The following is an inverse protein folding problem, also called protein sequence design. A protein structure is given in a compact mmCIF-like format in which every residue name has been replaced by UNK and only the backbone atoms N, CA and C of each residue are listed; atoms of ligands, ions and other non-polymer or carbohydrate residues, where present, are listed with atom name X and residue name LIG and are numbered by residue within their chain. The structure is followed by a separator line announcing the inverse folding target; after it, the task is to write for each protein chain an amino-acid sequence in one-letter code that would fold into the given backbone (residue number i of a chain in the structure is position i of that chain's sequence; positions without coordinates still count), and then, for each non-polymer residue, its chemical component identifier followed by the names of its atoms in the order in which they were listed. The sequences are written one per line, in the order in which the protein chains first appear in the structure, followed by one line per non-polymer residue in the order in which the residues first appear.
data_IF_018713366914
#
_entry.id   IF_018713366914
#
_cell.length_a   1.000
_cell.length_b   1.000
_cell.length_c   1.000
_cell.angle_alpha   90.00
_cell.angle_beta   90.00
_cell.angle_gamma   90.00
#
_symmetry.space_group_name_H-M   'P 1'
#
loop_
_entity.id
_entity.type
_entity.pdbx_description
1 polymer ?
#
# COMPACT_ATOMS: atom_id res chain seq x y z
N UNK A 1 45.65 47.12 30.30
CA UNK A 1 44.83 47.87 29.35
C UNK A 1 43.59 46.61 29.40
N UNK A 2 42.58 46.50 29.62
CA UNK A 2 41.65 45.34 29.99
C UNK A 2 40.29 46.51 29.00
N UNK A 3 39.63 46.08 27.48
CA UNK A 3 38.97 46.34 27.40
C UNK A 3 37.81 44.95 27.31
N UNK A 4 37.12 44.95 28.42
CA UNK A 4 35.64 44.05 28.05
C UNK A 4 34.95 44.40 26.86
N UNK A 5 34.43 43.55 26.02
CA UNK A 5 33.34 43.75 25.68
C UNK A 5 32.34 42.80 25.82
N UNK A 6 31.44 43.56 25.90
CA UNK A 6 29.70 43.46 26.19
C UNK A 6 29.29 42.48 25.34
N UNK A 7 28.71 41.23 25.86
CA UNK A 7 27.80 40.42 25.10
C UNK A 7 26.92 40.37 25.12
N UNK A 8 26.32 41.44 23.56
CA UNK A 8 24.82 41.35 23.44
C UNK A 8 24.09 39.74 22.92
N UNK A 9 23.57 39.90 24.22
CA UNK A 9 22.12 38.52 23.97
C UNK A 9 21.11 39.38 23.09
N UNK A 10 21.29 38.34 21.73
CA UNK A 10 20.35 38.77 20.94
C UNK A 10 18.73 37.53 21.25
N UNK A 11 17.94 38.17 21.76
CA UNK A 11 16.76 37.55 22.07
C UNK A 11 15.86 37.09 20.93
N UNK A 12 16.20 36.25 20.28
CA UNK A 12 15.18 36.05 19.48
C UNK A 12 14.46 35.40 19.50
N UNK A 13 12.98 36.31 19.04
CA UNK A 13 11.72 35.74 19.42
C UNK A 13 11.43 34.39 18.37
N UNK A 14 11.28 33.17 19.06
CA UNK A 14 10.92 32.11 18.26
C UNK A 14 9.01 32.52 18.50
N UNK A 15 8.66 32.92 17.36
CA UNK A 15 7.25 32.57 17.02
C UNK A 15 7.16 31.06 16.53
N UNK A 16 6.70 30.49 18.24
CA UNK A 16 5.87 29.59 18.33
C UNK A 16 4.75 29.17 17.49
N UNK A 17 4.62 29.03 15.63
CA UNK A 17 3.20 28.87 15.48
C UNK A 17 2.89 27.72 16.00
N UNK A 18 2.28 27.32 17.12
CA UNK A 18 1.18 26.23 17.74
C UNK A 18 0.35 26.08 16.22
N UNK A 19 0.93 25.10 15.84
CA UNK A 19 -0.28 24.11 15.27
C UNK A 19 -1.40 23.82 16.27
N UNK A 20 -2.55 24.76 16.31
CA UNK A 20 -3.95 24.03 16.88
C UNK A 20 -4.27 22.95 16.55
N UNK A 21 -3.86 22.02 17.69
CA UNK A 21 -4.23 20.07 17.93
C UNK A 21 -5.64 20.63 17.98
N UNK A 22 -6.79 20.36 16.85
CA UNK A 22 -7.89 19.94 16.78
C UNK A 22 -8.14 19.24 18.61
N UNK A 23 -9.15 19.61 19.15
CA UNK A 23 -9.62 19.06 20.06
C UNK A 23 -10.45 17.86 19.92
N UNK A 24 -9.94 16.54 19.79
CA UNK A 24 -10.44 15.69 18.84
C UNK A 24 -11.63 15.01 20.17
N UNK A 25 -12.39 15.21 19.53
CA UNK A 25 -13.86 14.12 20.69
C UNK A 25 -13.57 12.93 20.48
N UNK A 26 -12.51 12.44 22.12
CA UNK A 26 -12.05 11.15 22.07
C UNK A 26 -12.92 10.14 21.94
N UNK A 27 -14.56 10.56 22.12
CA UNK A 27 -15.46 9.19 22.16
C UNK A 27 -16.07 8.89 20.54
N UNK A 28 -15.81 10.34 19.90
CA UNK A 28 -16.18 9.84 17.92
C UNK A 28 -15.37 9.32 17.78
N UNK A 29 -13.37 9.20 17.89
CA UNK A 29 -12.40 8.77 17.20
C UNK A 29 -12.72 7.25 17.70
N UNK A 30 -12.43 6.87 19.04
CA UNK A 30 -13.16 5.74 19.47
C UNK A 30 -14.50 4.66 18.81
N UNK A 31 -15.89 5.95 19.00
CA UNK A 31 -16.99 4.79 18.12
C UNK A 31 -15.92 4.56 16.50
N UNK A 32 -15.81 5.65 15.56
CA UNK A 32 -15.09 5.22 14.31
C UNK A 32 -13.85 4.31 14.19
N UNK A 33 -12.87 4.27 15.01
CA UNK A 33 -12.15 3.20 15.64
C UNK A 33 -12.43 1.89 15.30
N UNK A 34 -14.30 1.54 16.43
CA UNK A 34 -14.76 0.69 16.37
C UNK A 34 -14.82 -0.03 15.25
N UNK A 35 -16.32 1.35 14.37
CA UNK A 35 -17.18 1.03 12.96
C UNK A 35 -16.18 0.53 11.82
N UNK A 36 -14.52 0.89 12.50
CA UNK A 36 -13.64 0.78 11.19
C UNK A 36 -12.91 -0.62 11.39
N UNK A 37 -12.63 -0.79 12.74
CA UNK A 37 -12.09 -2.34 12.95
C UNK A 37 -12.99 -3.50 12.62
N UNK A 38 -14.65 -2.84 12.91
CA UNK A 38 -15.65 -4.47 12.01
C UNK A 38 -15.37 -3.98 10.61
N UNK A 39 -15.50 -3.24 10.69
CA UNK A 39 -15.88 -2.92 8.84
C UNK A 39 -14.58 -3.64 8.06
N UNK A 40 -13.70 -3.47 8.34
CA UNK A 40 -12.22 -4.59 8.21
C UNK A 40 -12.34 -6.04 8.27
N UNK A 41 -13.16 -6.04 9.05
CA UNK A 41 -13.26 -7.51 9.78
C UNK A 41 -13.75 -8.14 8.55
N UNK A 42 -14.78 -7.46 7.94
CA UNK A 42 -15.74 -8.39 6.44
C UNK A 42 -14.77 -8.53 5.66
N UNK A 43 -14.80 -9.19 5.48
CA UNK A 43 -13.92 -9.50 3.86
C UNK A 43 -15.09 -9.09 2.53
N UNK A 44 -14.83 -7.85 2.41
CA UNK A 44 -15.55 -7.15 1.40
C UNK A 44 -14.81 -7.81 0.12
N UNK A 45 -13.89 -8.07 -0.19
CA UNK A 45 -12.83 -8.57 -1.10
C UNK A 45 -13.96 -9.54 -2.04
N UNK A 46 -13.51 -9.13 -3.27
CA UNK A 46 -14.86 -9.91 -4.54
C UNK A 46 -14.49 -11.13 -4.43
N UNK A 47 -16.05 -11.88 -4.57
CA UNK A 47 -15.97 -13.37 -4.58
C UNK A 47 -16.82 -14.34 -3.14
N UNK A 48 -16.05 -13.17 -2.46
CA UNK A 48 -16.92 -13.63 -0.82
C UNK A 48 -18.34 -13.49 -0.59
N UNK A 49 -18.82 -12.44 -1.61
CA UNK A 49 -20.28 -12.21 -1.66
C UNK A 49 -20.65 -11.18 -0.17
N UNK A 50 -19.85 -10.73 0.83
CA UNK A 50 -19.50 -9.85 1.89
C UNK A 50 -20.12 -8.11 1.70
N UNK A 51 -20.37 -8.09 0.63
CA UNK A 51 -20.47 -6.43 0.65
C UNK A 51 -22.24 -6.06 1.34
N UNK A 52 -22.85 -6.81 0.71
CA UNK A 52 -24.30 -7.00 1.48
C UNK A 52 -24.68 -6.58 2.81
N UNK A 53 -23.72 -7.47 3.44
CA UNK A 53 -23.33 -7.82 5.43
C UNK A 53 -22.79 -6.69 5.78
N UNK A 54 -21.67 -5.77 4.87
CA UNK A 54 -21.10 -4.54 5.28
C UNK A 54 -22.10 -3.28 5.24
N UNK A 55 -23.08 -3.57 3.99
CA UNK A 55 -24.29 -2.53 4.11
C UNK A 55 -25.33 -2.65 4.95
N UNK A 56 -25.64 -3.94 5.64
CA UNK A 56 -26.64 -3.54 6.25
C UNK A 56 -26.38 -3.40 7.73
N UNK A 57 -24.85 -3.40 8.08
CA UNK A 57 -24.39 -3.20 9.12
C UNK A 57 -24.01 -1.55 9.91
N UNK A 58 -24.02 -1.09 8.07
CA UNK A 58 -23.67 -0.02 8.14
C UNK A 58 -25.13 0.94 8.16
N UNK A 59 -25.91 0.17 7.65
CA UNK A 59 -27.50 0.69 7.36
C UNK A 59 -28.09 0.79 9.33
N UNK A 60 -28.03 -0.77 9.96
CA UNK A 60 -28.08 -0.69 11.14
C UNK A 60 -27.53 0.81 12.11
N UNK A 61 -26.00 1.24 12.24
CA UNK A 61 -26.01 2.13 12.85
C UNK A 61 -26.60 3.80 12.56
N UNK A 62 -27.19 3.67 11.55
CA UNK A 62 -27.86 5.17 11.23
C UNK A 62 -29.26 5.06 11.05
N UNK A 63 -29.80 3.89 11.62
CA UNK A 63 -31.24 3.69 11.22
C UNK A 63 -32.28 5.06 11.97
N UNK A 64 -31.23 5.64 12.97
CA UNK A 64 -32.30 6.77 14.08
C UNK A 64 -32.03 7.84 13.05
N UNK A 65 -31.27 7.83 12.01
CA UNK A 65 -31.09 9.23 10.90
C UNK A 65 -31.79 9.13 9.99
N UNK A 66 -31.74 10.19 9.01
CA UNK A 66 -32.36 10.31 7.69
C UNK A 66 -31.63 10.06 6.64
N UNK A 67 -30.53 9.19 6.97
CA UNK A 67 -29.46 8.56 6.04
C UNK A 67 -29.64 7.45 5.44
N UNK A 68 -29.42 7.18 3.97
CA UNK A 68 -29.85 5.94 3.25
C UNK A 68 -28.34 5.13 3.00
N UNK A 69 -28.19 3.98 3.27
CA UNK A 69 -26.97 3.21 2.48
C UNK A 69 -27.65 2.25 1.42
N UNK A 70 -26.51 3.23 0.29
CA UNK A 70 -26.97 2.22 -1.21
C UNK A 70 -25.76 1.57 -1.69
N UNK A 71 -25.83 0.45 -1.98
CA UNK A 71 -24.72 -0.70 -2.47
C UNK A 71 -24.69 0.25 -4.37
N UNK A 72 -23.81 0.80 -4.70
CA UNK A 72 -23.76 1.67 -5.96
C UNK A 72 -22.99 0.60 -7.08
N UNK A 73 -22.68 -0.03 -6.92
CA UNK A 73 -21.52 -0.72 -7.73
C UNK A 73 -21.80 -2.41 -7.48
N UNK A 74 -21.30 -3.05 -8.21
CA UNK A 74 -21.12 -4.38 -8.66
C UNK A 74 -19.39 -4.87 -9.56
N UNK A 75 -18.66 -4.70 -9.20
CA UNK A 75 -17.64 -4.60 -9.67
C UNK A 75 -17.24 -6.07 -10.67
N UNK A 76 -16.46 -6.35 -11.61
CA UNK A 76 -15.70 -7.76 -12.45
C UNK A 76 -14.82 -7.94 -11.29
N UNK A 77 -14.80 -9.74 -11.69
CA UNK A 77 -13.57 -10.33 -10.00
C UNK A 77 -13.16 -11.12 -11.59
N UNK A 78 -11.64 -11.35 -11.46
CA UNK A 78 -11.12 -11.98 -12.72
C UNK A 78 -10.64 -13.32 -11.98
N UNK A 79 -10.99 -14.23 -11.90
CA UNK A 79 -9.78 -15.38 -11.88
C UNK A 79 -8.67 -15.01 -11.09
N UNK A 80 -7.66 -15.66 -9.87
CA UNK A 80 -6.29 -15.51 -9.63
C UNK A 80 -5.89 -16.01 -10.27
N UNK A 81 -4.58 -15.21 -10.79
CA UNK A 81 -3.06 -16.77 -12.00
C UNK A 81 -3.05 -17.61 -11.50
N UNK A 82 -2.56 -18.85 -11.85
CA UNK A 82 -2.38 -19.87 -11.46
C UNK A 82 -0.60 -19.37 -11.04
N UNK A 83 0.30 -20.03 -10.17
CA UNK A 83 1.53 -19.98 -10.05
C UNK A 83 2.22 -20.65 -10.89
N UNK A 84 2.82 -20.02 -11.58
CA UNK A 84 3.58 -20.64 -12.72
C UNK A 84 5.37 -21.00 -11.96
N UNK A 85 5.32 -21.92 -12.60
CA UNK A 85 6.91 -22.67 -12.39
C UNK A 85 8.01 -21.27 -12.80
N UNK A 86 7.77 -21.18 -14.05
CA UNK A 86 9.06 -19.81 -14.62
C UNK A 86 8.66 -18.91 -14.10
N UNK A 87 7.82 -18.15 -13.82
CA UNK A 87 7.58 -17.18 -13.51
C UNK A 87 7.95 -17.08 -11.79
N UNK A 88 8.11 -18.17 -11.62
CA UNK A 88 8.67 -18.20 -9.86
C UNK A 88 9.99 -18.42 -10.13
N UNK A 89 10.57 -19.04 -11.05
CA UNK A 89 11.69 -19.01 -11.23
C UNK A 89 12.86 -17.64 -11.78
N UNK A 90 11.79 -16.86 -12.67
CA UNK A 90 12.22 -15.71 -12.78
C UNK A 90 12.62 -14.81 -11.88
N UNK A 91 11.46 -14.92 -11.08
CA UNK A 91 11.59 -13.77 -10.17
C UNK A 91 12.66 -14.12 -8.96
N UNK A 92 12.96 -15.87 -8.18
CA UNK A 92 14.02 -15.84 -8.33
C UNK A 92 14.91 -15.37 -8.40
N UNK A 93 15.59 -15.58 -9.45
CA UNK A 93 16.67 -15.42 -10.19
C UNK A 93 16.87 -13.71 -10.08
N UNK A 94 15.96 -13.02 -10.44
CA UNK A 94 16.18 -11.47 -10.06
C UNK A 94 16.12 -10.76 -8.75
N UNK A 95 15.59 -11.42 -7.56
CA UNK A 95 15.78 -11.05 -6.18
C UNK A 95 17.08 -11.70 -5.95
N UNK A 96 17.32 -12.63 -5.97
CA UNK A 96 18.97 -13.39 -5.66
C UNK A 96 20.38 -12.61 -5.90
N UNK A 97 19.61 -11.59 -7.29
CA UNK A 97 20.97 -11.28 -7.46
C UNK A 97 21.40 -9.70 -6.55
N UNK A 98 20.68 -9.09 -5.60
CA UNK A 98 20.63 -8.70 -4.81
C UNK A 98 20.69 -8.85 -3.08
N UNK A 99 19.84 -10.20 -3.34
CA UNK A 99 19.52 -10.18 -1.89
C UNK A 99 20.01 -11.90 -1.35
N UNK A 100 20.60 -12.77 -2.48
CA UNK A 100 20.60 -14.23 -2.21
C UNK A 100 19.13 -14.82 -1.92
N UNK A 101 19.46 -16.10 -1.65
CA UNK A 101 18.34 -17.32 -1.38
C UNK A 101 17.71 -16.74 -0.65
N UNK A 102 16.36 -15.93 -1.07
CA UNK A 102 15.29 -15.32 -0.07
C UNK A 102 13.61 -16.55 -0.10
N UNK A 103 12.78 -16.51 0.67
CA UNK A 103 11.67 -17.10 0.08
C UNK A 103 10.98 -16.72 -0.69
N UNK A 104 10.52 -16.67 -1.04
CA UNK A 104 9.33 -16.68 -2.63
C UNK A 104 7.88 -16.57 -2.40
N UNK A 105 6.71 -15.84 -1.68
CA UNK A 105 5.75 -16.04 -1.14
C UNK A 105 4.95 -15.43 -2.43
N UNK A 106 4.26 -16.02 -3.27
CA UNK A 106 2.86 -15.38 -3.42
C UNK A 106 1.61 -14.72 -2.30
N UNK A 107 1.31 -13.84 -3.00
CA UNK A 107 0.14 -12.73 -2.10
C UNK A 107 -0.71 -12.41 -3.22
N UNK A 108 -1.91 -12.32 -2.52
CA UNK A 108 -3.32 -11.28 -3.45
C UNK A 108 -3.08 -9.97 -2.67
N UNK A 109 -3.00 -8.93 -3.81
CA UNK A 109 -2.70 -7.62 -3.78
C UNK A 109 -4.57 -7.32 -2.85
N UNK A 110 -4.82 -6.74 -2.27
CA UNK A 110 -5.56 -6.41 -1.52
C UNK A 110 -6.26 -4.76 -2.63
N UNK A 111 -5.52 -4.08 -3.34
CA UNK A 111 -5.47 -3.08 -4.18
C UNK A 111 -5.80 -3.55 -5.75
N UNK A 112 -6.65 -2.63 -6.60
CA UNK A 112 -6.30 -2.75 -7.43
C UNK A 112 -5.28 -2.78 -8.68
N UNK A 113 -5.50 -3.81 -9.60
CA UNK A 113 -4.29 -3.43 -10.81
C UNK A 113 -4.78 -3.62 -12.20
N UNK A 114 -4.64 -3.03 -12.91
CA UNK A 114 -4.51 -3.23 -14.88
C UNK A 114 -4.76 -4.84 -15.00
N UNK A 115 -4.15 -5.53 -13.71
CA UNK A 115 -4.08 -7.06 -14.21
C UNK A 115 -5.54 -7.57 -13.85
N UNK A 116 -6.49 -7.01 -13.52
CA UNK A 116 -7.77 -7.61 -13.84
C UNK A 116 -8.40 -7.61 -14.60
N UNK A 117 -8.30 -6.60 -16.13
CA UNK A 117 -8.71 -6.57 -17.11
C UNK A 117 -8.16 -7.45 -17.71
N UNK A 118 -6.85 -7.67 -17.82
CA UNK A 118 -5.81 -8.74 -18.69
C UNK A 118 -6.37 -10.14 -18.16
N UNK A 119 -6.17 -10.51 -16.80
CA UNK A 119 -7.26 -11.87 -16.38
C UNK A 119 -8.34 -11.87 -17.24
N UNK A 120 -9.26 -10.88 -16.96
CA UNK A 120 -10.67 -11.42 -17.92
C UNK A 120 -10.68 -11.69 -19.09
N UNK A 121 -9.65 -11.10 -19.83
CA UNK A 121 -9.30 -11.82 -21.22
C UNK A 121 -8.26 -12.87 -21.38
N UNK A 122 -8.39 -13.98 -20.32
CA UNK A 122 -7.68 -15.04 -20.14
C UNK A 122 -6.48 -14.81 -19.95
N UNK A 123 -5.29 -13.81 -19.95
CA UNK A 123 -3.99 -13.67 -19.78
C UNK A 123 -3.68 -13.90 -18.49
N UNK A 124 -2.58 -14.85 -17.93
CA UNK A 124 -2.15 -14.70 -16.79
C UNK A 124 -1.73 -13.52 -16.56
N UNK A 125 -1.51 -12.75 -15.43
CA UNK A 125 -0.81 -11.87 -14.74
C UNK A 125 0.05 -11.72 -13.40
N UNK A 126 0.83 -11.50 -13.17
CA UNK A 126 1.43 -11.39 -12.23
C UNK A 126 2.40 -9.87 -11.83
N UNK A 127 1.74 -9.37 -10.64
CA UNK A 127 2.85 -8.28 -10.23
C UNK A 127 4.37 -8.66 -9.11
N UNK A 128 5.20 -7.96 -9.81
CA UNK A 128 6.37 -8.06 -8.99
C UNK A 128 7.29 -6.81 -8.96
N UNK A 129 8.23 -6.28 -7.92
CA UNK A 129 8.79 -4.66 -8.08
C UNK A 129 10.00 -5.39 -7.65
N UNK A 130 10.61 -4.93 -8.30
CA UNK A 130 12.52 -4.45 -8.14
C UNK A 130 13.06 -3.55 -6.47
N UNK A 131 11.64 -2.97 -6.00
CA UNK A 131 11.57 -1.85 -4.93
C UNK A 131 12.04 -3.61 -3.21
N UNK A 132 12.91 -2.93 -2.64
CA UNK A 132 13.28 -3.60 -1.72
C UNK A 132 13.35 -2.67 -0.50
N UNK A 133 12.33 -2.33 0.53
CA UNK A 133 12.79 -1.56 1.33
C UNK A 133 11.70 -1.95 2.85
N UNK A 134 11.66 -1.26 3.92
CA UNK A 134 10.69 -1.77 5.20
C UNK A 134 8.93 -1.15 4.37
N UNK A 135 8.22 -2.23 4.87
CA UNK A 135 6.68 -1.72 4.25
C UNK A 135 6.03 0.16 5.21
N UNK A 136 7.07 0.02 6.22
CA UNK A 136 6.30 1.13 7.10
C UNK A 136 7.28 2.83 5.97
N UNK A 137 8.51 2.42 5.27
CA UNK A 137 8.87 3.49 4.71
C UNK A 137 8.07 4.09 3.11
N UNK A 138 7.31 2.93 2.67
CA UNK A 138 7.15 3.00 1.18
C UNK A 138 6.10 4.64 1.04
N UNK A 139 4.98 4.25 1.78
CA UNK A 139 3.75 5.68 2.07
C UNK A 139 3.67 5.72 0.92
N UNK A 140 3.02 4.46 -0.11
CA UNK A 140 2.31 5.02 -1.32
C UNK A 140 0.99 5.96 -1.33
N UNK A 141 0.62 6.75 -1.72
CA UNK A 141 -0.45 7.78 -1.90
C UNK A 141 -0.78 8.83 -0.75
N UNK A 142 0.62 8.70 0.02
CA UNK A 142 0.86 9.48 1.02
C UNK A 142 1.90 10.64 1.49
N UNK A 143 1.84 11.46 2.34
CA UNK A 143 2.69 12.27 2.40
C UNK A 143 4.67 11.70 2.68
N UNK A 144 5.21 12.14 1.64
CA UNK A 144 6.94 12.26 1.89
C UNK A 144 6.84 10.58 1.38
N UNK A 145 6.10 9.91 0.21
CA UNK A 145 6.57 8.75 -0.82
C UNK A 145 7.57 8.94 -1.20
N UNK A 146 8.81 7.43 -0.65
CA UNK A 146 10.27 7.39 -0.88
C UNK A 146 10.61 5.92 -0.83
N UNK A 147 11.24 5.93 -1.61
CA UNK A 147 12.52 4.53 -2.15
C UNK A 147 13.80 4.86 -1.81
N UNK A 148 14.71 3.89 -0.96
CA UNK A 148 15.88 3.96 -1.58
C UNK A 148 16.88 3.77 -2.71
N UNK A 149 17.67 4.87 -2.69
CA UNK A 149 17.98 5.71 -4.37
C UNK A 149 18.96 3.85 -4.87
N UNK A 150 19.52 3.11 -4.07
CA UNK A 150 19.74 1.48 -4.35
C UNK A 150 18.69 1.22 -5.47
N UNK A 151 17.31 1.02 -5.20
CA UNK A 151 16.00 0.42 -5.84
C UNK A 151 16.32 1.23 -7.50
N UNK A 152 16.60 2.64 -7.28
CA UNK A 152 16.67 2.89 -9.04
C UNK A 152 17.77 1.59 -9.84
N UNK A 153 18.91 1.78 -9.78
CA UNK A 153 19.20 0.78 -10.25
C UNK A 153 19.20 -0.48 -10.04
N UNK A 154 18.82 -0.87 -8.79
CA UNK A 154 18.62 -2.15 -8.78
C UNK A 154 17.65 -2.37 -8.92
N UNK A 155 16.30 -1.83 -9.38
CA UNK A 155 15.09 -2.22 -9.76
C UNK A 155 15.40 -2.17 -11.25
N UNK A 156 16.04 -1.64 -12.23
CA UNK A 156 16.53 -2.29 -13.29
C UNK A 156 17.21 -3.53 -13.39
N UNK A 157 18.33 -4.04 -12.40
CA UNK A 157 18.36 -4.96 -13.05
C UNK A 157 17.70 -6.01 -12.63
N UNK A 158 16.77 -6.25 -12.26
CA UNK A 158 15.66 -7.19 -11.19
C UNK A 158 14.84 -6.92 -12.70
N UNK A 159 14.33 -6.39 -13.33
CA UNK A 159 13.47 -6.17 -14.24
C UNK A 159 14.19 -6.79 -15.97
N UNK A 160 15.31 -6.38 -15.91
CA UNK A 160 16.09 -7.09 -16.99
C UNK A 160 16.86 -8.77 -16.63
N UNK A 161 16.83 -8.92 -15.40
CA UNK A 161 17.11 -10.34 -15.14
C UNK A 161 15.59 -11.46 -15.52
N UNK A 162 14.49 -10.84 -15.06
CA UNK A 162 13.51 -10.91 -14.62
C UNK A 162 13.03 -11.28 -16.57
N UNK A 163 13.50 -10.56 -17.24
CA UNK A 163 12.32 -10.64 -18.63
C UNK A 163 13.34 -11.76 -19.46
N UNK A 164 14.55 -11.36 -19.35
CA UNK A 164 15.65 -12.00 -19.93
C UNK A 164 15.28 -13.53 -19.54
N UNK A 165 15.18 -13.68 -18.05
CA UNK A 165 14.47 -15.36 -18.05
C UNK A 165 13.94 -16.05 -18.21
N UNK A 166 12.65 -14.91 -18.49
CA UNK A 166 11.34 -15.55 -19.54
C UNK A 166 11.31 -15.37 -20.61
N UNK A 167 12.06 -14.75 -21.78
CA UNK A 167 12.10 -14.74 -22.90
C UNK A 167 13.06 -16.32 -22.99
N UNK A 168 13.59 -16.77 -22.80
CA UNK A 168 14.39 -17.65 -23.36
C UNK A 168 15.61 -17.65 -23.62
N UNK A 169 16.86 -18.47 -23.98
CA UNK A 169 17.51 -18.35 -24.97
C UNK A 169 17.32 -17.28 -25.96
N UNK A 170 17.43 -15.94 -26.13
CA UNK A 170 17.49 -15.38 -27.47
C UNK A 170 18.34 -16.62 -28.96
N UNK A 171 17.12 -16.31 -29.71
CA UNK A 171 17.88 -16.72 -31.41
C UNK A 171 18.53 -15.75 -31.63
#
# INVERSE_FOLDING_TARGET
MNKRIPMLWLAGIALLAGAAQAKSDSWKQAKALEIYAHAVSIRTVKGQGKVPELAAYLAGLVASESVAVQITGNPTAAPASPLREDVVAAVRAAVANRFGDVEIVGKMSAGATDGLEFRLAGIPTYGTSGIFMKPNEMRAHGVNERLPTENLTGGIDHWEILIRHLAGPGE
#
